data_IF_062648947807
#
_entry.id   IF_062648947807
#
_cell.length_a   1.000
_cell.length_b   1.000
_cell.length_c   1.000
_cell.angle_alpha   90.00
_cell.angle_beta   90.00
_cell.angle_gamma   90.00
#
_symmetry.space_group_name_H-M   'P 1'
#
loop_
_entity.id
_entity.type
_entity.pdbx_description
1 polymer ?
#
# COMPACT_ATOMS: atom_id res chain seq x y z
N UNK A 1 -11.67 9.97 0.90
CA UNK A 1 -10.77 9.99 -0.29
C UNK A 1 -9.61 11.08 0.34
N UNK A 2 -8.38 10.16 0.57
CA UNK A 2 -7.08 11.13 1.37
C UNK A 2 -6.08 11.48 -0.35
N UNK A 3 -6.62 11.73 -0.96
CA UNK A 3 -5.95 11.42 -2.47
C UNK A 3 -5.95 12.62 -3.22
N UNK A 4 -6.55 13.68 -2.34
CA UNK A 4 -6.31 15.08 -3.18
C UNK A 4 -5.44 15.87 -4.10
N UNK A 5 -4.58 15.61 -3.55
CA UNK A 5 -2.84 15.83 -4.40
C UNK A 5 -2.84 15.44 -5.50
N UNK A 6 -3.16 13.80 -5.63
CA UNK A 6 -3.14 13.39 -6.89
C UNK A 6 -4.38 14.24 -8.23
N UNK A 7 -5.71 14.31 -7.71
CA UNK A 7 -6.21 14.72 -8.60
C UNK A 7 -5.91 16.53 -8.83
N UNK A 8 -5.03 17.36 -7.63
CA UNK A 8 -5.06 18.45 -7.77
C UNK A 8 -3.80 18.51 -8.72
N UNK A 9 -2.58 17.94 -8.34
CA UNK A 9 -1.38 17.58 -9.56
C UNK A 9 -1.69 17.30 -10.94
N UNK A 10 -2.50 16.47 -10.78
CA UNK A 10 -3.14 16.15 -12.36
C UNK A 10 -3.90 17.16 -13.34
N UNK A 11 -4.74 17.66 -12.32
CA UNK A 11 -5.32 18.87 -12.78
C UNK A 11 -4.24 20.24 -13.43
N UNK A 12 -3.39 20.56 -11.92
CA UNK A 12 -2.56 21.17 -12.44
C UNK A 12 -1.63 21.05 -13.96
N UNK A 13 -0.66 20.20 -14.45
CA UNK A 13 0.10 19.46 -14.78
C UNK A 13 -1.03 19.39 -16.32
N UNK A 14 -2.42 19.23 -16.60
CA UNK A 14 -3.01 19.14 -17.92
C UNK A 14 -2.97 21.18 -17.98
N UNK A 15 -3.57 21.72 -16.87
CA UNK A 15 -3.77 23.48 -16.89
C UNK A 15 -2.39 24.01 -17.73
N UNK A 16 -1.19 23.77 -17.27
CA UNK A 16 0.32 24.36 -17.47
C UNK A 16 0.50 23.50 -19.10
N UNK A 17 0.32 22.13 -19.46
CA UNK A 17 0.25 21.86 -20.71
C UNK A 17 -0.22 22.32 -22.15
N UNK A 18 -1.49 22.81 -21.11
CA UNK A 18 -2.68 23.20 -22.44
C UNK A 18 -2.90 24.73 -22.48
N UNK A 19 -2.40 25.44 -21.50
CA UNK A 19 -2.39 26.83 -21.06
C UNK A 19 -3.95 27.07 -20.77
N UNK A 20 -4.56 26.28 -19.80
CA UNK A 20 -6.02 26.25 -19.27
C UNK A 20 -6.65 25.72 -18.35
N UNK A 21 -7.17 26.80 -17.75
CA UNK A 21 -7.70 26.46 -16.54
C UNK A 21 -8.65 25.19 -16.54
N UNK A 22 -9.24 25.75 -17.06
CA UNK A 22 -10.61 24.57 -17.63
C UNK A 22 -10.55 23.28 -17.97
N UNK A 23 -9.42 23.13 -18.88
CA UNK A 23 -8.94 21.31 -18.50
C UNK A 23 -7.68 20.95 -18.03
N UNK A 24 -7.67 21.48 -17.05
CA UNK A 24 -7.07 21.11 -15.73
C UNK A 24 -8.51 20.95 -15.33
N UNK A 25 -9.23 21.65 -14.72
CA UNK A 25 -10.24 21.13 -13.93
C UNK A 25 -11.03 19.89 -14.33
N UNK A 26 -11.62 19.48 -15.68
CA UNK A 26 -12.29 18.64 -16.80
C UNK A 26 -10.99 17.19 -16.17
N UNK A 27 -9.80 17.69 -16.52
CA UNK A 27 -8.75 16.38 -16.13
C UNK A 27 -9.13 16.14 -14.68
N UNK A 28 -8.94 16.99 -13.57
CA UNK A 28 -9.12 16.45 -12.34
C UNK A 28 -10.36 15.43 -11.72
N UNK A 29 -11.18 16.09 -12.26
CA UNK A 29 -12.65 15.77 -12.49
C UNK A 29 -12.64 14.30 -12.78
N UNK A 30 -12.08 13.75 -14.07
CA UNK A 30 -12.38 12.34 -15.00
C UNK A 30 -11.16 11.48 -14.35
N UNK A 31 -10.06 12.31 -13.54
CA UNK A 31 -9.14 11.52 -12.55
C UNK A 31 -9.55 10.71 -11.78
N UNK A 32 -10.60 12.03 -11.16
CA UNK A 32 -11.58 11.19 -9.35
C UNK A 32 -12.34 10.22 -10.12
N UNK A 33 -13.21 10.29 -11.01
CA UNK A 33 -14.20 9.21 -11.50
C UNK A 33 -13.17 8.37 -11.70
N UNK A 34 -11.90 8.22 -12.66
CA UNK A 34 -11.37 6.77 -12.91
C UNK A 34 -11.33 5.93 -11.67
N UNK A 35 -10.46 6.61 -10.67
CA UNK A 35 -9.89 6.25 -9.69
C UNK A 35 -11.25 5.75 -9.09
N UNK A 36 -12.51 6.69 -8.82
CA UNK A 36 -13.52 5.60 -8.08
C UNK A 36 -14.47 4.41 -8.64
N UNK A 37 -14.23 4.26 -10.02
CA UNK A 37 -14.42 3.46 -10.44
C UNK A 37 -13.67 2.16 -10.43
N UNK A 38 -12.09 2.25 -10.87
CA UNK A 38 -11.55 1.54 -10.53
C UNK A 38 -11.01 0.53 -9.62
N UNK A 39 -11.76 1.64 -8.34
CA UNK A 39 -11.39 1.40 -6.80
C UNK A 39 -12.46 -0.04 -6.79
N UNK A 40 -13.87 0.98 -7.02
CA UNK A 40 -15.12 -0.37 -6.83
C UNK A 40 -14.42 -1.76 -7.41
N UNK A 41 -14.10 -1.57 -8.78
CA UNK A 41 -13.86 -2.71 -9.69
C UNK A 41 -13.19 -3.52 -8.84
N UNK A 42 -11.71 -2.97 -8.26
CA UNK A 42 -10.66 -3.61 -7.94
C UNK A 42 -11.40 -4.49 -5.97
N UNK A 43 -12.17 -3.69 -5.14
CA UNK A 43 -12.80 -4.10 -4.40
C UNK A 43 -13.10 -5.20 -3.57
N UNK A 44 -13.82 -6.62 -4.43
CA UNK A 44 -13.79 -7.64 -4.41
C UNK A 44 -12.46 -8.46 -4.02
N UNK A 45 -11.49 -8.15 -5.19
CA UNK A 45 -9.99 -8.65 -4.62
C UNK A 45 -9.42 -7.98 -3.52
N UNK A 46 -9.21 -6.53 -3.27
CA UNK A 46 -9.36 -5.93 -1.82
C UNK A 46 -9.88 -6.75 -0.68
N UNK A 47 -11.22 -7.24 -0.95
CA UNK A 47 -11.75 -8.22 0.04
C UNK A 47 -11.18 -9.23 0.38
N UNK A 48 -10.82 -10.17 -0.84
CA UNK A 48 -10.61 -11.03 -0.93
C UNK A 48 -8.67 -11.73 -0.10
N UNK A 49 -7.95 -10.65 -1.31
CA UNK A 49 -6.75 -10.70 -0.67
C UNK A 49 -5.99 -10.17 0.50
N UNK A 50 -7.10 -9.38 1.33
CA UNK A 50 -6.52 -8.02 2.29
C UNK A 50 -7.22 -8.80 3.35
N UNK A 51 -8.22 -9.64 3.21
CA UNK A 51 -8.97 -9.87 4.55
C UNK A 51 -10.06 -8.91 4.90
N UNK A 52 -10.47 -7.56 4.06
CA UNK A 52 -10.94 -6.49 4.30
C UNK A 52 -12.63 -6.26 3.60
N UNK A 53 -14.11 -6.98 4.37
CA UNK A 53 -15.14 -7.26 3.87
C UNK A 53 -15.48 -6.05 3.70
N UNK A 54 -16.15 -5.45 2.52
CA UNK A 54 -16.95 -4.16 2.67
C UNK A 54 -16.11 -3.13 1.95
N UNK A 55 -14.58 -2.86 1.93
CA UNK A 55 -13.49 -1.74 1.88
C UNK A 55 -12.73 -2.01 0.29
N UNK A 56 -12.26 -0.61 0.20
CA UNK A 56 -12.19 -0.57 -1.33
C UNK A 56 -10.91 0.47 -1.26
N UNK A 57 -10.22 0.53 -1.64
CA UNK A 57 -8.84 1.19 -1.71
C UNK A 57 -8.75 2.19 -2.88
N UNK A 58 -9.61 3.28 -3.02
CA UNK A 58 -9.09 3.87 -4.39
C UNK A 58 -8.61 5.04 -4.45
N UNK A 59 -7.59 4.43 -4.73
CA UNK A 59 -6.17 5.40 -4.26
C UNK A 59 -5.35 5.85 -5.86
N UNK A 60 -4.87 6.92 -6.40
CA UNK A 60 -4.27 6.67 -7.81
C UNK A 60 -3.20 6.11 -8.06
N UNK A 61 -2.45 5.44 -6.91
CA UNK A 61 -1.50 5.03 -7.30
C UNK A 61 -1.91 3.24 -7.29
N UNK A 62 -2.71 2.79 -6.56
CA UNK A 62 -4.05 1.27 -6.32
C UNK A 62 -4.38 1.22 -7.47
N UNK A 63 -5.55 1.76 -7.20
CA UNK A 63 -6.69 1.96 -8.17
C UNK A 63 -6.17 1.87 -9.88
N UNK A 64 -5.53 2.89 -9.99
CA UNK A 64 -4.76 3.19 -11.62
C UNK A 64 -3.80 1.51 -11.67
N UNK A 65 -3.35 1.36 -11.11
CA UNK A 65 -2.42 0.43 -11.52
C UNK A 65 -2.89 -1.20 -11.58
N UNK A 66 -4.34 -1.38 -10.73
CA UNK A 66 -4.86 -2.32 -11.03
C UNK A 66 -5.20 -3.11 -12.16
N UNK A 67 -5.27 -2.77 -13.45
CA UNK A 67 -5.04 -3.87 -14.56
C UNK A 67 -3.80 -4.01 -14.70
N UNK A 68 -2.88 -3.54 -14.39
CA UNK A 68 -1.15 -3.45 -14.91
C UNK A 68 -1.26 -5.26 -13.85
N UNK A 69 -1.81 -4.57 -12.45
CA UNK A 69 -1.34 -6.08 -11.40
C UNK A 69 -2.09 -7.04 -12.21
N UNK A 70 -3.38 -7.16 -12.67
CA UNK A 70 -4.18 -8.12 -13.03
C UNK A 70 -3.52 -8.78 -14.20
N UNK A 71 -2.85 -7.81 -14.80
CA UNK A 71 -2.13 -8.42 -16.00
C UNK A 71 -0.89 -9.41 -15.53
N UNK A 72 -0.26 -8.66 -14.47
CA UNK A 72 1.24 -9.75 -13.85
C UNK A 72 0.49 -10.94 -13.22
N UNK A 73 -0.39 -10.62 -12.35
CA UNK A 73 -1.14 -11.66 -11.80
C UNK A 73 -1.74 -13.15 -13.08
N UNK A 74 -2.27 -12.82 -14.26
CA UNK A 74 -2.23 -13.73 -15.07
C UNK A 74 -1.11 -14.10 -15.63
N UNK A 75 -0.22 -13.60 -16.24
CA UNK A 75 1.56 -14.12 -16.65
C UNK A 75 1.50 -14.97 -15.77
N UNK A 76 1.92 -14.95 -13.91
CA UNK A 76 2.43 -15.47 -12.94
C UNK A 76 1.69 -16.71 -12.76
N UNK A 77 0.12 -17.10 -13.40
CA UNK A 77 -0.60 -18.00 -13.18
C UNK A 77 -0.38 -19.29 -13.98
N UNK A 78 0.44 -18.66 -14.94
CA UNK A 78 0.80 -19.45 -16.08
C UNK A 78 2.56 -19.77 -16.25
N UNK A 79 2.82 -19.25 -15.37
CA UNK A 79 4.38 -19.88 -14.96
C UNK A 79 4.27 -21.57 -13.76
N UNK A 80 4.33 -22.40 -14.38
CA UNK A 80 4.28 -23.91 -13.01
C UNK A 80 5.46 -23.12 -12.21
N UNK A 81 5.35 -23.33 -10.73
CA UNK A 81 6.41 -23.22 -9.42
C UNK A 81 5.82 -21.77 -9.00
N UNK A 82 5.74 -20.08 -9.87
CA UNK A 82 5.54 -19.19 -8.88
C UNK A 82 4.11 -19.07 -8.88
N UNK A 83 2.74 -19.79 -9.24
CA UNK A 83 2.02 -19.63 -8.71
C UNK A 83 1.39 -20.57 -7.37
N UNK A 84 2.34 -21.36 -6.90
CA UNK A 84 2.37 -21.92 -5.44
C UNK A 84 3.53 -21.44 -4.53
N UNK A 85 3.82 -20.31 -5.01
CA UNK A 85 4.99 -19.52 -3.86
C UNK A 85 3.88 -18.70 -2.74
N UNK A 86 3.86 -19.41 -1.56
CA UNK A 86 3.38 -18.39 -0.37
C UNK A 86 4.49 -18.01 0.07
N UNK A 87 4.60 -16.49 -0.28
CA UNK A 87 5.45 -15.51 0.58
C UNK A 87 4.63 -14.86 1.08
N UNK A 88 4.45 -15.16 3.13
CA UNK A 88 3.81 -14.18 3.74
C UNK A 88 4.65 -14.39 4.96
N UNK A 89 4.37 -13.83 5.91
CA UNK A 89 5.60 -12.87 7.20
C UNK A 89 5.67 -14.36 8.20
N UNK A 90 4.79 -14.96 8.03
CA UNK A 90 4.61 -16.58 9.07
C UNK A 90 5.31 -16.97 8.57
N UNK A 91 5.79 -17.67 6.71
CA UNK A 91 6.21 -18.68 6.28
C UNK A 91 7.59 -18.51 5.93
N UNK A 92 7.63 -17.08 5.92
CA UNK A 92 9.60 -16.47 6.57
C UNK A 92 9.61 -16.88 7.80
N UNK A 93 8.80 -16.67 9.00
CA UNK A 93 9.70 -16.73 10.18
C UNK A 93 9.72 -18.45 10.29
N UNK A 94 8.50 -19.57 9.93
CA UNK A 94 8.90 -20.76 10.60
C UNK A 94 10.01 -21.09 9.06
N UNK A 95 10.74 -20.75 8.38
CA UNK A 95 11.77 -21.20 7.41
C UNK A 95 12.86 -20.45 8.15
N UNK A 96 12.91 -19.39 8.03
CA UNK A 96 14.19 -18.59 8.45
C UNK A 96 14.45 -18.56 10.25
N UNK A 97 13.42 -19.23 11.04
CA UNK A 97 13.42 -18.45 12.85
C UNK A 97 13.55 -17.38 13.15
N UNK A 98 14.11 -17.36 14.06
CA UNK A 98 14.52 -15.89 14.67
C UNK A 98 14.95 -14.55 13.51
N UNK A 99 15.67 -15.20 12.06
CA UNK A 99 15.87 -14.19 11.07
C UNK A 99 15.21 -13.74 10.36
N UNK A 100 13.98 -14.28 10.54
CA UNK A 100 12.42 -14.06 9.27
C UNK A 100 11.79 -13.17 9.85
N UNK A 101 12.28 -12.60 11.63
CA UNK A 101 11.16 -12.02 11.97
C UNK A 101 11.69 -10.06 11.62
N UNK A 102 10.02 -9.39 11.42
CA UNK A 102 10.38 -7.82 10.49
C UNK A 102 11.63 -7.41 11.16
N UNK A 103 11.42 -6.89 12.48
CA UNK A 103 12.78 -6.66 12.91
C UNK A 103 14.00 -6.33 12.67
N UNK A 104 14.64 -8.16 12.31
CA UNK A 104 15.57 -8.62 12.36
C UNK A 104 16.37 -8.07 10.88
N UNK A 105 14.84 -8.49 9.68
CA UNK A 105 15.42 -8.44 8.58
C UNK A 105 15.42 -6.78 8.05
N UNK A 106 14.89 -6.05 8.80
CA UNK A 106 14.76 -4.58 8.52
C UNK A 106 16.11 -3.58 9.09
N UNK A 107 16.80 -4.20 10.24
CA UNK A 107 18.15 -3.96 10.78
C UNK A 107 19.10 -4.71 9.83
N UNK A 108 18.96 -6.13 9.25
CA UNK A 108 20.15 -6.35 8.29
C UNK A 108 20.00 -5.55 7.09
N UNK A 109 18.96 -4.97 6.59
CA UNK A 109 18.98 -4.10 4.85
C UNK A 109 19.32 -2.55 5.63
N UNK A 110 19.09 -2.13 6.51
CA UNK A 110 19.42 -0.64 7.18
C UNK A 110 20.81 -0.87 7.13
N UNK A 111 21.41 -1.65 7.93
CA UNK A 111 22.94 -2.22 7.63
C UNK A 111 23.48 -2.02 6.45
N UNK A 112 23.28 -3.10 5.72
CA UNK A 112 23.19 -3.11 4.11
C UNK A 112 23.69 -1.32 3.58
N UNK A 113 22.52 -0.88 3.89
CA UNK A 113 22.09 0.44 2.87
C UNK A 113 23.00 1.09 3.52
N UNK A 114 23.02 1.44 5.07
CA UNK A 114 24.07 2.48 5.86
C UNK A 114 25.36 2.18 5.81
N UNK A 115 25.86 0.77 5.42
CA UNK A 115 27.16 0.63 4.94
C UNK A 115 27.33 1.19 3.60
N UNK A 116 26.31 1.12 2.52
CA UNK A 116 26.53 1.74 1.29
C UNK A 116 26.93 3.08 1.03
N UNK A 117 25.22 3.69 2.06
CA UNK A 117 25.25 4.91 2.00
C UNK A 117 26.38 6.28 2.73
N UNK A 118 26.77 5.84 4.29
CA UNK A 118 26.98 6.24 5.36
C UNK A 118 28.61 6.32 5.49
N UNK A 119 28.90 4.77 4.67
CA UNK A 119 30.47 4.65 5.23
C UNK A 119 31.58 5.64 4.87
N UNK A 120 32.10 6.72 5.45
CA UNK A 120 33.31 7.24 5.16
C UNK A 120 34.55 6.76 5.83
N UNK A 121 35.80 6.34 5.41
CA UNK A 121 37.19 5.81 6.01
C UNK A 121 37.68 7.13 6.97
N UNK A 122 37.49 8.23 6.82
CA UNK A 122 37.62 9.60 7.36
C UNK A 122 37.11 10.04 8.68
N UNK A 123 35.93 9.70 8.73
CA UNK A 123 35.59 9.58 10.21
C UNK A 123 34.65 8.52 10.75
N UNK A 124 35.02 6.76 10.69
CA UNK A 124 34.78 5.68 11.18
C UNK A 124 33.63 6.16 12.37
N UNK A 125 33.67 6.96 12.99
CA UNK A 125 32.76 6.98 14.50
C UNK A 125 31.62 7.57 13.94
N UNK A 126 31.38 8.65 13.31
CA UNK A 126 30.16 8.87 12.33
C UNK A 126 29.63 8.09 11.64
N UNK A 127 30.10 7.86 10.75
CA UNK A 127 29.67 6.39 10.01
C UNK A 127 29.30 5.28 10.78
N UNK A 128 29.69 5.00 11.66
CA UNK A 128 29.21 3.95 12.25
C UNK A 128 28.15 4.35 13.01
N UNK A 129 27.56 5.56 13.53
CA UNK A 129 26.94 6.03 14.22
C UNK A 129 25.44 6.24 13.20
N UNK A 130 25.94 6.40 11.95
CA UNK A 130 24.60 6.36 11.07
C UNK A 130 24.43 5.54 10.27
N UNK A 131 24.79 4.64 10.27
CA UNK A 131 25.14 3.31 9.35
C UNK A 131 24.14 2.67 10.80
N UNK A 132 24.32 2.00 12.06
CA UNK A 132 23.29 1.77 13.33
C UNK A 132 22.14 2.56 13.35
N UNK A 133 22.20 3.75 13.32
CA UNK A 133 20.78 4.32 13.59
C UNK A 133 19.59 4.11 12.30
N UNK A 134 20.47 4.07 11.37
CA UNK A 134 19.41 3.89 9.79
C UNK A 134 19.06 2.43 9.85
N UNK A 135 20.34 1.54 10.72
CA UNK A 135 19.44 0.19 10.83
C UNK A 135 18.62 -0.32 11.85
N UNK A 136 18.40 0.35 13.28
CA UNK A 136 17.69 0.43 14.21
C UNK A 136 16.33 0.70 13.59
N UNK A 137 16.43 2.19 13.16
CA UNK A 137 15.40 2.88 12.71
C UNK A 137 14.01 1.95 11.42
N UNK A 138 15.19 1.54 10.81
CA UNK A 138 14.10 0.51 9.58
C UNK A 138 13.81 -0.94 10.40
N UNK A 139 14.61 -1.58 11.22
CA UNK A 139 13.97 -2.57 12.05
C UNK A 139 12.67 -2.17 12.74
N UNK A 140 12.28 -0.62 13.44
CA UNK A 140 11.58 -0.42 14.23
C UNK A 140 10.65 -0.26 13.43
N UNK A 141 10.78 0.63 11.89
CA UNK A 141 9.56 0.96 11.01
C UNK A 141 8.59 -0.04 10.59
N UNK A 142 9.49 -1.51 10.03
CA UNK A 142 9.40 -2.68 9.37
C UNK A 142 7.76 -3.07 10.84
N UNK A 143 8.31 -3.31 11.72
CA UNK A 143 7.09 -3.54 13.20
C UNK A 143 6.46 -2.34 13.28
N UNK A 144 6.65 -1.15 13.62
CA UNK A 144 5.71 -0.28 13.86
C UNK A 144 4.82 0.01 13.23
N UNK A 145 4.85 0.02 11.16
CA UNK A 145 3.68 0.56 10.25
C UNK A 145 2.37 -0.56 10.47
N UNK A 146 2.95 -2.14 10.29
CA UNK A 146 1.82 -2.75 10.55
C UNK A 146 0.86 -2.89 11.22
N UNK A 147 1.48 -2.62 12.70
CA UNK A 147 0.72 -2.35 14.14
C UNK A 147 -0.22 -1.14 14.59
N UNK A 148 0.32 -0.09 13.73
CA UNK A 148 0.00 1.24 13.56
C UNK A 148 -1.17 1.00 12.21
N UNK A 149 -0.88 0.28 11.81
CA UNK A 149 -2.28 0.31 10.40
C UNK A 149 -3.26 -0.54 11.15
N UNK A 150 -3.04 -1.55 11.53
CA UNK A 150 -4.04 -2.46 12.30
C UNK A 150 -4.44 -1.54 13.34
N UNK A 151 -4.34 -1.24 14.04
CA UNK A 151 -5.11 -0.22 14.95
C UNK A 151 -5.82 0.78 14.71
N UNK A 152 -5.39 1.31 13.13
CA UNK A 152 -6.36 2.05 12.48
C UNK A 152 -7.54 1.57 12.15
N UNK A 153 -6.96 0.02 11.38
CA UNK A 153 -8.39 -0.76 10.82
C UNK A 153 -9.37 -1.01 12.03
N UNK A 154 -8.58 -1.24 13.44
CA UNK A 154 -9.53 -1.49 13.99
C UNK A 154 -10.60 -0.71 14.55
N UNK A 155 -10.10 0.69 14.46
CA UNK A 155 -11.16 1.72 14.74
C UNK A 155 -11.88 2.35 13.62
N UNK A 156 -11.55 1.86 12.28
CA UNK A 156 -12.30 2.66 11.38
C UNK A 156 -13.43 1.20 10.68
N UNK A 157 -12.97 -0.12 11.45
CA UNK A 157 -14.18 -1.01 10.73
C UNK A 157 -15.41 -1.15 11.04
N UNK A 158 -15.73 0.00 12.38
CA UNK A 158 -16.63 -0.22 12.95
C UNK A 158 -17.43 0.83 12.22
N UNK A 159 -17.12 2.24 11.96
CA UNK A 159 -17.17 3.41 11.12
C UNK A 159 -17.63 2.74 10.06
N UNK A 160 -17.09 2.00 9.14
CA UNK A 160 -17.31 1.34 8.14
C UNK A 160 -18.33 0.97 7.84
N UNK A 161 -18.65 -0.09 8.72
CA UNK A 161 -20.18 -0.50 8.90
C UNK A 161 -21.52 -0.15 9.10
N UNK A 162 -20.91 0.85 10.15
CA UNK A 162 -22.04 2.42 10.35
C UNK A 162 -22.60 2.47 9.21
N UNK A 163 -21.34 3.03 8.54
CA UNK A 163 -21.87 3.83 7.14
C UNK A 163 -22.72 3.08 6.37
N UNK A 164 -21.94 1.99 5.43
CA UNK A 164 -22.17 1.08 4.57
C UNK A 164 -24.02 0.83 5.63
N UNK A 165 -24.26 0.00 6.44
CA UNK A 165 -25.63 -0.11 7.16
C UNK A 165 -26.49 0.93 6.94
N UNK A 166 -26.03 2.19 7.01
CA UNK A 166 -26.64 3.66 7.08
C UNK A 166 -27.22 3.93 5.50
N UNK A 167 -26.07 3.51 4.41
CA UNK A 167 -26.49 4.31 2.96
C UNK A 167 -27.33 2.78 2.67
N UNK A 168 -27.22 1.59 3.22
CA UNK A 168 -27.89 0.33 2.93
C UNK A 168 -29.30 0.59 2.82
N UNK A 169 -29.68 1.17 4.11
CA UNK A 169 -31.19 1.78 4.54
C UNK A 169 -31.61 2.77 3.57
N UNK A 170 -30.74 3.92 3.55
CA UNK A 170 -31.30 4.80 2.60
C UNK A 170 -31.37 4.65 0.78
N UNK A 171 -30.68 3.62 0.45
CA UNK A 171 -30.51 3.32 -0.96
C UNK A 171 -30.52 2.21 -1.48
N UNK A 172 -31.86 1.79 -1.19
CA UNK A 172 -32.57 0.00 -1.29
C UNK A 172 -32.27 -0.36 -2.25
N UNK A 173 -32.12 0.14 -3.64
CA UNK A 173 -31.64 -0.50 -5.15
C UNK A 173 -30.56 -0.70 -5.87
N UNK A 174 -29.21 -0.30 -4.51
CA UNK A 174 -27.87 0.39 -5.10
C UNK A 174 -27.23 -1.15 -4.62
N UNK A 175 -26.40 -1.65 -5.96
CA UNK A 175 -25.51 -2.83 -4.94
C UNK A 175 -24.95 -2.76 -3.80
N UNK A 176 -23.80 -3.69 -3.86
CA UNK A 176 -23.00 -3.77 -2.57
C UNK A 176 -22.20 -2.37 -2.82
N UNK A 177 -22.15 -1.65 -1.60
CA UNK A 177 -21.37 -0.85 -1.01
C UNK A 177 -19.94 -0.44 -0.71
N UNK A 178 -19.73 -0.22 -1.28
CA UNK A 178 -17.83 -0.12 -0.75
C UNK A 178 -17.43 1.07 0.12
N UNK A 179 -16.76 0.64 1.18
CA UNK A 179 -16.17 2.00 1.59
C UNK A 179 -14.49 2.26 1.50
N UNK A 180 -14.45 3.40 0.58
CA UNK A 180 -12.98 3.35 0.25
C UNK A 180 -12.07 3.99 1.48
N UNK A 181 -11.27 3.68 1.80
CA UNK A 181 -9.99 3.79 2.77
C UNK A 181 -8.77 4.12 1.84
N UNK A 182 -7.90 4.46 2.74
CA UNK A 182 -6.82 4.78 2.27
C UNK A 182 -5.82 3.66 2.29
N UNK A 183 -5.03 3.93 1.16
CA UNK A 183 -4.46 2.33 0.51
C UNK A 183 -3.32 2.14 1.45
N UNK A 184 -2.49 3.12 2.69
CA UNK A 184 -1.91 2.67 3.46
C UNK A 184 -1.94 1.61 4.72
N UNK A 185 -3.61 1.28 4.55
CA UNK A 185 -4.02 0.04 5.21
C UNK A 185 -3.15 -1.05 4.61
N UNK A 186 -3.07 -1.06 2.93
CA UNK A 186 -2.94 -2.41 2.25
C UNK A 186 -1.39 -2.46 2.40
N UNK A 187 -0.63 -1.32 2.63
CA UNK A 187 0.71 -1.13 2.90
C UNK A 187 1.03 -2.33 4.23
N UNK A 188 0.36 -2.06 5.41
CA UNK A 188 0.78 -2.55 6.83
C UNK A 188 0.25 -4.05 6.46
N UNK A 189 -0.39 -4.72 5.21
CA UNK A 189 -0.83 -6.37 5.26
C UNK A 189 0.58 -7.09 5.82
N UNK A 190 0.67 -7.71 6.05
CA UNK A 190 1.96 -8.96 5.86
C UNK A 190 2.35 -9.52 4.73
N UNK A 191 1.27 -9.76 4.12
CA UNK A 191 1.94 -10.04 2.36
C UNK A 191 2.78 -9.14 1.86
N UNK A 192 2.15 -7.69 1.58
CA UNK A 192 2.63 -6.32 1.16
C UNK A 192 4.32 -6.03 1.52
N UNK A 193 4.30 -6.43 3.05
CA UNK A 193 5.78 -6.44 4.33
C UNK A 193 6.29 -7.47 3.46
N UNK A 194 6.12 -8.15 3.38
CA UNK A 194 6.61 -9.79 2.86
C UNK A 194 7.79 -9.61 1.44
N UNK A 195 6.57 -9.23 0.19
CA UNK A 195 7.10 -9.35 -0.79
C UNK A 195 8.18 -7.66 -1.09
N UNK A 196 7.57 -6.71 -0.39
CA UNK A 196 7.97 -5.38 -0.21
C UNK A 196 9.78 -5.83 -0.02
N UNK A 197 10.06 -7.02 1.23
CA UNK A 197 11.26 -7.19 1.28
C UNK A 197 12.46 -7.80 0.68
N UNK A 198 11.61 -8.65 -0.30
CA UNK A 198 12.17 -9.43 -1.27
C UNK A 198 12.44 -8.82 -2.56
N UNK A 199 11.90 -7.42 -3.03
CA UNK A 199 12.29 -6.75 -3.95
C UNK A 199 13.30 -5.68 -3.47
#
# INVERSE_FOLDING_TARGET
IWDYWHFAFTGALVAIVTDSIVWGIIAAILNMIIIMVLGDYTAPLVEESLNMPGVSLPHGFTAAYAPIAMLFNWIFDKIPGLRDIDINTDTLQKKFGVFGEPILVGTMIGLVIGCLAYWDPSDIATSITQVLTLAVSLGAVLVLIPKMAALLMEGLLPISDAASTFVEKRFKNRGKIYIGLDSAVGVGHPVTLAISFVL
#
